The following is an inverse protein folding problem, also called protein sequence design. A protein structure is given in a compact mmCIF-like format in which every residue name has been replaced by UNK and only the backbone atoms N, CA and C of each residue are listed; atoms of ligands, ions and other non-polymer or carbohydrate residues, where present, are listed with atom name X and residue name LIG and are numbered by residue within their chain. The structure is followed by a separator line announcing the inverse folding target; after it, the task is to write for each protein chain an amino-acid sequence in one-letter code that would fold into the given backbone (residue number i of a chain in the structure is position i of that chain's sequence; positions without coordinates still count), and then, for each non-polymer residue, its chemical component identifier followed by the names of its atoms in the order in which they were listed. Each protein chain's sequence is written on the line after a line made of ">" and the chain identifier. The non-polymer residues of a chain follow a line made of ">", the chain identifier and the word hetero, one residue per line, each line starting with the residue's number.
data_IF_423941206857
#
_entry.id   IF_423941206857
#
_cell.length_a   1.000
_cell.length_b   1.000
_cell.length_c   1.000
_cell.angle_alpha   90.00
_cell.angle_beta   90.00
_cell.angle_gamma   90.00
#
_symmetry.space_group_name_H-M   'P 1'
#
loop_
_entity.id
_entity.type
_entity.pdbx_description
1 polymer ?
#
# COMPACT_ATOMS: atom_id res chain seq x y z
N UNK A 1 36.60 4.22 7.52
CA UNK A 1 36.61 4.97 6.15
C UNK A 1 35.38 5.27 5.23
N UNK A 2 34.28 4.12 6.12
CA UNK A 2 32.91 4.54 5.90
C UNK A 2 32.14 5.81 5.40
N UNK A 3 32.38 6.92 6.92
CA UNK A 3 31.38 7.73 7.34
C UNK A 3 32.02 9.10 6.29
N UNK A 4 33.39 9.20 5.84
CA UNK A 4 33.63 9.91 4.60
C UNK A 4 33.21 9.68 3.29
N UNK A 5 32.60 8.26 3.31
CA UNK A 5 32.35 8.19 1.56
C UNK A 5 30.61 8.66 1.47
N UNK A 6 29.76 8.33 2.89
CA UNK A 6 28.50 9.18 2.85
C UNK A 6 28.49 10.33 3.20
N UNK A 7 29.39 11.10 3.72
CA UNK A 7 29.52 12.62 3.47
C UNK A 7 30.06 12.90 2.00
N UNK A 8 30.51 12.18 1.34
CA UNK A 8 30.84 13.04 -0.10
C UNK A 8 30.08 12.52 -0.51
N UNK A 9 29.03 11.44 -1.14
CA UNK A 9 27.71 11.49 -1.14
C UNK A 9 26.93 12.08 -0.91
N UNK A 10 26.92 12.60 0.02
CA UNK A 10 25.72 13.88 1.01
C UNK A 10 26.14 15.33 -0.21
N UNK A 11 27.65 15.45 -0.21
CA UNK A 11 27.82 16.65 -0.36
C UNK A 11 27.53 17.03 -2.09
N UNK A 12 28.05 15.66 -2.60
CA UNK A 12 27.65 16.01 -4.27
C UNK A 12 26.25 15.65 -4.75
N UNK A 13 25.60 15.11 -3.70
CA UNK A 13 24.02 15.19 -4.27
C UNK A 13 23.21 16.89 -3.75
N UNK A 14 24.01 17.25 -2.65
CA UNK A 14 23.43 18.78 -2.38
C UNK A 14 23.86 19.90 -3.46
N UNK A 15 25.31 19.76 -4.25
CA UNK A 15 26.00 20.25 -5.14
C UNK A 15 24.67 20.00 -6.56
N UNK A 16 23.77 18.94 -6.87
CA UNK A 16 23.24 18.69 -7.69
C UNK A 16 21.76 18.99 -7.18
N UNK A 17 21.75 18.92 -6.39
CA UNK A 17 20.18 19.93 -6.16
C UNK A 17 20.20 21.37 -6.37
N UNK A 18 21.10 21.73 -6.24
CA UNK A 18 21.52 22.91 -5.86
C UNK A 18 21.67 23.57 -7.17
N UNK A 19 21.67 23.02 -8.57
CA UNK A 19 22.27 23.18 -9.65
C UNK A 19 21.17 24.16 -9.99
N UNK A 20 21.45 25.19 -11.00
CA UNK A 20 20.47 26.14 -11.37
C UNK A 20 19.31 25.20 -12.81
N UNK A 21 20.17 24.37 -13.29
CA UNK A 21 19.51 23.82 -14.50
C UNK A 21 18.45 22.85 -13.91
N UNK A 22 18.53 22.54 -12.59
CA UNK A 22 17.64 21.46 -12.29
C UNK A 22 16.15 22.12 -11.97
N UNK A 23 16.58 23.18 -11.60
CA UNK A 23 15.41 24.70 -10.94
C UNK A 23 15.25 25.13 -12.61
N UNK A 24 15.68 25.07 -13.45
CA UNK A 24 14.87 25.25 -15.10
C UNK A 24 14.32 24.09 -15.23
N UNK A 25 14.69 23.10 -15.30
CA UNK A 25 14.03 21.69 -15.82
C UNK A 25 12.87 21.42 -14.93
N UNK A 26 12.69 21.63 -13.34
CA UNK A 26 11.11 21.90 -12.81
C UNK A 26 10.37 23.34 -13.24
N UNK A 27 10.61 24.16 -13.83
CA UNK A 27 9.80 25.35 -14.55
C UNK A 27 9.81 25.09 -15.82
N UNK A 28 10.38 24.29 -16.68
CA UNK A 28 10.61 24.04 -18.03
C UNK A 28 9.16 22.73 -18.11
N UNK A 29 8.41 22.28 -17.28
CA UNK A 29 7.61 20.93 -17.16
C UNK A 29 6.14 22.03 -17.21
N UNK A 30 6.27 22.10 -18.65
CA UNK A 30 4.75 22.74 -19.36
C UNK A 30 3.96 21.91 -18.92
N UNK A 31 2.87 23.21 -18.50
CA UNK A 31 2.12 22.62 -17.00
C UNK A 31 1.33 21.23 -17.66
N UNK A 32 2.05 20.47 -16.86
CA UNK A 32 0.83 19.16 -16.74
C UNK A 32 0.25 19.78 -16.03
N UNK A 33 -1.57 19.43 -16.56
CA UNK A 33 -2.37 19.63 -15.93
C UNK A 33 -2.43 19.18 -14.30
N UNK A 34 -2.06 19.57 -13.48
CA UNK A 34 -2.67 18.60 -12.49
C UNK A 34 -4.07 18.20 -11.89
N UNK A 35 -3.68 16.71 -13.10
CA UNK A 35 -5.20 15.85 -12.87
C UNK A 35 -5.28 16.00 -11.33
N UNK A 36 -6.07 16.32 -10.89
CA UNK A 36 -6.40 16.36 -9.25
C UNK A 36 -7.65 14.96 -8.83
N UNK A 37 -6.64 13.70 -9.51
CA UNK A 37 -7.21 12.42 -9.33
C UNK A 37 -7.87 12.01 -8.26
N UNK A 38 -9.14 12.26 -8.00
CA UNK A 38 -9.82 11.36 -6.75
C UNK A 38 -8.92 10.49 -5.68
N UNK A 39 -8.71 10.41 -4.32
CA UNK A 39 -7.83 9.72 -4.06
C UNK A 39 -8.48 8.16 -3.82
N UNK A 40 -7.59 6.91 -3.56
CA UNK A 40 -8.49 5.59 -3.73
C UNK A 40 -8.81 5.27 -2.13
N UNK A 41 -9.99 5.74 -1.87
CA UNK A 41 -10.48 4.98 -0.36
C UNK A 41 -10.82 3.67 -0.22
N UNK A 42 -10.06 3.50 0.83
CA UNK A 42 -9.92 1.73 1.37
C UNK A 42 -10.78 1.88 2.25
N UNK A 43 -11.56 0.66 2.58
CA UNK A 43 -12.39 0.35 3.87
C UNK A 43 -11.94 0.11 5.15
N UNK A 44 -11.80 0.25 6.33
CA UNK A 44 -11.59 -0.31 7.04
C UNK A 44 -11.89 -2.12 7.33
N UNK A 45 -10.54 -3.17 7.48
CA UNK A 45 -11.16 -4.10 7.46
C UNK A 45 -10.80 -4.97 8.98
N UNK A 46 -10.50 -4.31 9.76
CA UNK A 46 -9.84 -4.44 11.20
C UNK A 46 -10.72 -5.17 12.22
N UNK A 47 -12.43 -5.62 11.42
CA UNK A 47 -13.19 -5.88 12.67
C UNK A 47 -13.31 -7.40 13.21
N UNK A 48 -12.96 -8.44 12.25
CA UNK A 48 -12.76 -9.84 12.41
C UNK A 48 -11.84 -10.53 12.89
N UNK A 49 -10.45 -10.08 12.83
CA UNK A 49 -9.35 -11.17 13.10
C UNK A 49 -9.41 -11.45 14.60
N UNK A 50 -9.26 -10.10 15.17
CA UNK A 50 -9.47 -10.23 16.88
C UNK A 50 -10.42 -11.06 17.84
N UNK A 51 -11.81 -10.91 16.81
CA UNK A 51 -12.87 -11.89 17.72
C UNK A 51 -12.40 -13.37 17.40
N UNK A 52 -11.86 -13.67 15.81
CA UNK A 52 -11.44 -14.82 15.34
C UNK A 52 -10.44 -15.88 16.38
N UNK A 53 -9.18 -14.81 16.84
CA UNK A 53 -8.40 -15.54 17.73
C UNK A 53 -8.78 -15.46 18.79
N UNK A 54 -9.51 -14.84 19.62
CA UNK A 54 -10.37 -14.86 20.91
C UNK A 54 -10.65 -16.32 21.36
N UNK A 55 -11.35 -16.25 19.81
CA UNK A 55 -12.44 -17.59 19.86
C UNK A 55 -11.59 -18.70 19.96
N UNK A 56 -10.35 -18.76 19.15
CA UNK A 56 -9.39 -19.91 19.24
C UNK A 56 -8.54 -19.85 20.36
N UNK A 57 -9.07 -19.00 21.12
CA UNK A 57 -8.53 -19.48 23.02
C UNK A 57 -7.26 -18.58 22.90
N UNK A 58 -6.55 -17.98 22.07
CA UNK A 58 -5.67 -17.54 22.45
C UNK A 58 -5.12 -15.96 23.24
N UNK A 59 -4.41 -16.08 23.72
CA UNK A 59 -4.08 -15.25 25.15
C UNK A 59 -3.95 -13.66 24.42
N UNK A 60 -4.44 -12.77 25.35
CA UNK A 60 -4.42 -11.37 24.91
C UNK A 60 -3.12 -10.87 24.43
N UNK A 61 -2.06 -11.30 24.39
CA UNK A 61 -0.79 -10.32 24.09
C UNK A 61 -0.24 -11.40 22.92
N UNK A 62 -0.86 -12.57 22.77
CA UNK A 62 -0.75 -12.97 21.19
C UNK A 62 -1.31 -12.38 20.33
N UNK A 63 -3.12 -12.28 20.66
CA UNK A 63 -3.91 -11.17 20.06
C UNK A 63 -3.27 -10.17 19.38
N UNK A 64 -2.74 -9.38 20.67
CA UNK A 64 -2.27 -8.06 20.27
C UNK A 64 -1.19 -8.11 19.26
N UNK A 65 -0.54 -9.34 19.43
CA UNK A 65 0.99 -9.49 18.90
C UNK A 65 0.45 -9.28 16.98
N UNK A 66 -0.65 -10.39 17.09
CA UNK A 66 -1.11 -10.32 15.78
C UNK A 66 -2.08 -10.02 14.75
N UNK A 67 -2.73 -8.80 15.60
CA UNK A 67 -3.62 -7.94 14.98
C UNK A 67 -2.64 -6.93 14.57
N UNK A 68 -1.44 -6.58 15.29
CA UNK A 68 -0.71 -5.81 15.34
C UNK A 68 -0.04 -5.65 14.11
N UNK A 69 0.58 -7.31 13.83
CA UNK A 69 0.92 -7.87 12.58
C UNK A 69 0.72 -7.42 11.26
N UNK A 70 -0.86 -7.80 11.39
CA UNK A 70 -2.08 -7.64 10.28
C UNK A 70 -2.19 -6.54 9.93
N UNK A 71 -2.55 -5.30 10.80
CA UNK A 71 -2.38 -4.17 10.57
C UNK A 71 -1.16 -3.61 10.09
N UNK A 72 -0.03 -3.34 10.21
CA UNK A 72 0.87 -3.24 9.21
C UNK A 72 1.02 -3.72 8.22
N UNK A 73 0.46 -5.03 7.92
CA UNK A 73 0.45 -5.65 6.30
C UNK A 73 -0.89 -5.31 5.53
N UNK A 74 -1.76 -4.54 6.03
CA UNK A 74 -2.91 -3.98 5.25
C UNK A 74 -2.76 -2.74 5.08
N UNK A 75 -1.72 -1.47 5.85
CA UNK A 75 -0.90 -0.56 5.86
C UNK A 75 -0.20 -0.65 4.61
N UNK A 76 0.49 -1.75 4.14
CA UNK A 76 1.62 -1.46 3.12
C UNK A 76 0.78 -1.90 1.91
N UNK A 77 -0.45 -3.15 2.27
CA UNK A 77 -1.13 -3.52 1.03
C UNK A 77 -1.68 -2.45 0.82
N UNK A 78 -2.55 -1.63 1.53
CA UNK A 78 -3.10 0.12 1.28
C UNK A 78 -2.68 0.71 0.57
N UNK A 79 -0.90 1.18 0.97
CA UNK A 79 -0.08 2.01 0.10
C UNK A 79 -0.10 1.30 -1.32
N UNK A 80 0.62 0.21 -1.17
CA UNK A 80 0.96 -0.94 -2.75
C UNK A 80 -0.02 -0.47 -3.81
N UNK A 81 -1.59 -0.13 -3.44
CA UNK A 81 -2.85 -0.43 -4.15
C UNK A 81 -3.16 0.99 -4.21
N UNK A 82 -3.04 2.24 -3.19
CA UNK A 82 -2.78 3.87 -3.71
C UNK A 82 -1.62 4.07 -5.10
N UNK A 83 -0.54 3.61 -4.59
CA UNK A 83 0.46 3.89 -5.99
C UNK A 83 0.29 2.93 -7.43
N UNK A 84 -0.11 1.89 -7.30
CA UNK A 84 -0.81 1.31 -8.53
C UNK A 84 -1.83 1.93 -9.13
N UNK A 85 -2.88 2.42 -8.68
CA UNK A 85 -4.17 2.86 -8.81
C UNK A 85 -3.80 4.20 -9.24
N UNK A 86 -2.75 5.41 -8.96
CA UNK A 86 -2.24 6.56 -9.37
C UNK A 86 -1.71 5.98 -10.74
N UNK A 87 -0.73 5.15 -10.63
CA UNK A 87 0.02 4.82 -11.85
C UNK A 87 -0.54 4.57 -13.22
N UNK A 88 -2.22 3.48 -13.03
CA UNK A 88 -2.87 3.28 -13.81
C UNK A 88 -3.45 4.60 -14.11
N UNK A 89 -4.32 5.38 -12.76
CA UNK A 89 -5.08 6.69 -13.45
C UNK A 89 -3.99 7.53 -14.64
N UNK A 90 -1.99 7.84 -13.67
CA UNK A 90 -1.68 8.76 -15.07
C UNK A 90 -1.56 8.30 -16.43
N UNK A 91 -1.39 6.44 -16.52
CA UNK A 91 -1.30 5.75 -18.28
C UNK A 91 -2.64 5.99 -18.56
N UNK A 92 -3.33 5.72 -18.26
CA UNK A 92 -4.74 5.45 -18.52
C UNK A 92 -5.15 7.33 -19.34
N UNK A 93 -4.81 8.80 -18.12
CA UNK A 93 -4.55 9.90 -18.79
C UNK A 93 -3.85 10.50 -19.87
N UNK A 94 -2.29 9.84 -19.64
CA UNK A 94 -1.75 9.53 -21.01
C UNK A 94 -2.05 9.01 -21.99
N UNK A 95 -2.52 8.53 -22.09
CA UNK A 95 -3.51 7.77 -23.56
C UNK A 95 -4.16 8.38 -23.86
N UNK A 96 -5.32 9.10 -23.59
CA UNK A 96 -6.66 9.41 -24.03
C UNK A 96 -6.52 11.04 -24.23
N UNK A 97 -7.39 11.50 -25.57
CA UNK A 97 -7.39 13.05 -25.67
C UNK A 97 -8.84 13.66 -24.43
N UNK A 98 -8.31 14.80 -25.02
CA UNK A 98 -9.47 15.95 -24.17
C UNK A 98 -10.88 15.34 -24.27
N UNK A 99 -11.35 15.35 -25.47
CA UNK A 99 -12.20 14.74 -26.22
C UNK A 99 -13.06 14.00 -25.51
N UNK A 100 -12.31 12.71 -24.82
CA UNK A 100 -12.66 11.80 -23.94
C UNK A 100 -12.63 11.52 -22.38
N UNK A 101 -13.05 12.96 -22.11
CA UNK A 101 -12.85 12.99 -20.31
C UNK A 101 -14.20 12.22 -19.72
N UNK A 102 -15.17 12.36 -20.75
CA UNK A 102 -16.19 11.22 -20.18
C UNK A 102 -15.81 9.41 -19.68
N UNK A 103 -15.15 9.60 -20.75
CA UNK A 103 -15.00 8.34 -20.90
C UNK A 103 -13.76 7.79 -19.73
N UNK A 104 -12.93 8.65 -19.17
CA UNK A 104 -11.70 8.36 -18.27
C UNK A 104 -12.61 8.34 -16.95
N UNK A 105 -13.75 9.29 -16.86
CA UNK A 105 -13.94 9.32 -15.83
C UNK A 105 -14.65 7.58 -15.38
N UNK A 106 -15.27 7.35 -16.01
CA UNK A 106 -16.07 5.58 -16.62
C UNK A 106 -15.08 4.68 -16.18
N UNK A 107 -13.88 4.67 -16.62
CA UNK A 107 -12.63 3.90 -16.37
C UNK A 107 -12.14 3.94 -15.06
N UNK A 108 -12.07 5.29 -14.60
CA UNK A 108 -11.33 5.73 -13.00
C UNK A 108 -12.34 5.12 -12.05
N UNK A 109 -13.71 5.43 -12.53
CA UNK A 109 -14.53 4.95 -11.58
C UNK A 109 -14.59 2.99 -11.14
N UNK A 110 -14.61 2.22 -12.77
CA UNK A 110 -14.12 1.13 -12.65
C UNK A 110 -13.02 -0.01 -12.28
N UNK A 111 -12.00 1.18 -12.40
CA UNK A 111 -10.32 1.16 -11.56
C UNK A 111 -10.75 0.96 -10.09
N UNK A 112 -11.52 1.99 -9.77
CA UNK A 112 -11.51 2.17 -8.13
C UNK A 112 -12.33 1.25 -7.34
N UNK A 113 -13.05 0.28 -8.31
CA UNK A 113 -13.66 -1.07 -7.59
C UNK A 113 -12.72 -1.82 -7.84
N UNK A 114 -12.15 -1.93 -8.96
CA UNK A 114 -11.27 -3.12 -8.99
C UNK A 114 -10.24 -2.96 -8.03
N UNK A 115 -9.58 -2.11 -7.86
CA UNK A 115 -8.79 -2.09 -6.50
C UNK A 115 -9.25 -2.35 -5.58
N UNK A 116 -10.64 -1.74 -4.59
CA UNK A 116 -11.28 -1.84 -3.70
C UNK A 116 -11.37 -3.00 -3.73
N UNK A 117 -12.09 -4.25 -4.57
CA UNK A 117 -12.11 -5.52 -4.56
C UNK A 117 -11.02 -6.51 -4.16
N UNK A 118 -10.15 -6.07 -4.73
CA UNK A 118 -8.68 -6.55 -4.51
C UNK A 118 -8.25 -6.45 -3.26
N UNK A 119 -8.40 -4.86 -3.00
CA UNK A 119 -7.32 -4.78 -1.49
C UNK A 119 -8.68 -5.70 -0.37
N UNK A 120 -9.95 -5.74 -0.33
CA UNK A 120 -10.88 -6.74 0.36
C UNK A 120 -10.66 -8.64 0.41
N UNK A 121 -10.10 -8.38 -1.02
CA UNK A 121 -9.69 -10.01 -1.05
C UNK A 121 -8.61 -10.60 -0.34
N UNK A 122 -7.45 -9.44 -0.83
CA UNK A 122 -6.04 -9.54 0.21
C UNK A 122 -6.01 -9.69 1.43
N UNK A 123 -7.27 -8.39 1.92
CA UNK A 123 -7.22 -9.01 3.33
C UNK A 123 -7.66 -9.76 4.31
N UNK A 124 -8.95 -10.50 3.44
CA UNK A 124 -9.24 -11.30 3.60
C UNK A 124 -8.46 -12.88 3.15
N UNK A 125 -7.73 -12.97 2.42
CA UNK A 125 -6.56 -13.82 2.26
C UNK A 125 -5.85 -13.93 3.47
N UNK A 126 -5.26 -12.96 3.88
CA UNK A 126 -3.93 -12.52 5.09
C UNK A 126 -4.75 -13.11 6.16
N UNK A 127 -5.82 -12.14 6.24
CA UNK A 127 -6.65 -13.39 7.56
C UNK A 127 -6.57 -14.65 8.04
N UNK A 128 -7.29 -14.96 6.89
CA UNK A 128 -7.32 -16.35 6.52
C UNK A 128 -5.91 -17.02 7.12
N UNK A 129 -5.28 -16.97 6.44
CA UNK A 129 -3.58 -16.93 6.66
C UNK A 129 -3.39 -16.92 8.22
N UNK A 130 -3.43 -16.08 8.87
CA UNK A 130 -2.98 -16.05 10.12
C UNK A 130 -3.86 -17.42 10.85
N UNK A 131 -5.19 -16.63 10.55
CA UNK A 131 -6.02 -18.06 11.46
C UNK A 131 -5.64 -19.18 11.22
N UNK A 132 -5.12 -19.84 9.77
CA UNK A 132 -4.39 -21.39 9.61
C UNK A 132 -3.44 -21.78 10.63
N UNK A 133 -2.27 -20.54 10.53
CA UNK A 133 -1.21 -20.61 11.27
C UNK A 133 -1.12 -20.76 12.75
N UNK A 134 -2.23 -20.13 13.35
CA UNK A 134 -2.75 -20.83 14.41
C UNK A 134 -3.31 -21.33 15.30
N UNK A 135 -4.24 -21.91 14.31
CA UNK A 135 -4.54 -23.56 14.13
C UNK A 135 -3.56 -24.53 14.00
N UNK A 136 -2.90 -24.44 13.41
CA UNK A 136 -1.55 -25.22 12.63
C UNK A 136 -0.63 -25.10 14.32
N UNK A 137 -0.20 -23.80 14.75
CA UNK A 137 0.24 -23.89 15.60
C UNK A 137 0.13 -24.28 17.22
N UNK A 138 -1.11 -24.52 17.08
CA UNK A 138 -2.16 -24.86 18.31
C UNK A 138 -1.98 -26.57 18.65
N UNK A 139 -2.08 -27.22 17.16
CA UNK A 139 -2.06 -28.62 17.02
C UNK A 139 -1.15 -29.42 17.26
N UNK A 140 -0.05 -28.54 16.80
CA UNK A 140 1.81 -28.94 17.33
C UNK A 140 1.89 -28.77 18.22
N UNK A 141 1.58 -27.67 19.02
CA UNK A 141 1.40 -27.94 20.49
C UNK A 141 1.49 -29.25 21.50
N UNK A 142 -0.53 -28.95 21.25
CA UNK A 142 -1.08 -30.12 21.90
C UNK A 142 -0.19 -31.40 21.41
N UNK A 143 0.10 -31.78 20.33
CA UNK A 143 0.72 -32.70 20.16
C UNK A 143 2.30 -32.98 20.68
N UNK A 144 3.14 -32.38 20.96
CA UNK A 144 4.41 -32.03 21.38
C UNK A 144 4.21 -32.07 22.94
N UNK A 145 3.05 -31.87 23.83
CA UNK A 145 2.92 -32.14 25.16
C UNK A 145 1.97 -32.97 25.41
N UNK A 146 1.63 -33.63 24.57
CA UNK A 146 1.45 -35.39 25.09
C UNK A 146 1.81 -36.46 25.11
#
# INVERSE_FOLDING_TARGET
>A
METESHAQMAAAAAVVLDHPQLARLLHDSGAIPQLEFSPLILPSTNHTLQGDLLRQGCSASTVEGLVKLYEVAEVRLAEQLRWSFSDALAQLAGSMDQAEAEIFELYAGSLRERFTRGYLSKAAECRQHIDAQVSAAKVRYSASTA
#
